data_IF_475840932836
#
_entry.id   IF_475840932836
#
_cell.length_a   1.000
_cell.length_b   1.000
_cell.length_c   1.000
_cell.angle_alpha   90.00
_cell.angle_beta   90.00
_cell.angle_gamma   90.00
#
_symmetry.space_group_name_H-M   'P 1'
#
loop_
_entity.id
_entity.type
_entity.pdbx_description
1 polymer ?
#
# COMPACT_ATOMS: atom_id res chain seq x y z
N UNK A 1 9.01 1.74 -4.04
CA UNK A 1 7.65 1.09 -4.80
C UNK A 1 6.96 2.21 -4.82
N UNK A 2 5.86 2.13 -5.83
CA UNK A 2 4.73 3.12 -5.85
C UNK A 2 3.30 2.49 -5.58
N UNK A 3 2.43 2.85 -4.29
CA UNK A 3 1.10 2.57 -4.41
C UNK A 3 0.28 3.93 -4.66
N UNK A 4 -0.83 4.32 -4.39
CA UNK A 4 -2.16 4.26 -4.91
C UNK A 4 -3.31 4.75 -3.96
N UNK A 5 -3.05 6.24 -2.97
CA UNK A 5 -3.98 5.93 -2.10
C UNK A 5 -5.46 6.00 -2.56
N UNK A 6 -6.61 5.33 -2.86
CA UNK A 6 -7.62 5.40 -2.83
C UNK A 6 -8.42 6.31 -3.00
N UNK A 7 -8.29 7.05 -1.55
CA UNK A 7 -9.32 8.10 -1.23
C UNK A 7 -8.55 9.45 -2.41
N UNK A 8 -7.32 9.78 -1.58
CA UNK A 8 -6.76 10.93 -2.24
C UNK A 8 -6.27 11.02 -3.69
N UNK A 9 -5.85 9.65 -4.29
CA UNK A 9 -5.48 9.37 -5.65
C UNK A 9 -4.17 10.29 -5.92
N UNK A 10 -3.32 9.91 -4.31
CA UNK A 10 -1.63 10.54 -4.32
C UNK A 10 -0.85 9.25 -4.97
N UNK A 11 0.28 9.18 -4.87
CA UNK A 11 1.19 7.70 -4.86
C UNK A 11 1.79 8.14 -3.70
N UNK A 12 1.72 7.01 -2.59
CA UNK A 12 2.48 6.84 -1.77
C UNK A 12 3.80 5.61 -1.91
N UNK A 13 5.26 5.92 -1.68
CA UNK A 13 6.24 5.58 -2.00
C UNK A 13 6.21 4.69 -0.97
N UNK A 14 6.24 3.19 -1.01
CA UNK A 14 6.37 2.28 -0.23
C UNK A 14 7.86 2.00 0.22
N UNK A 15 7.94 2.31 1.61
CA UNK A 15 9.69 2.45 2.42
C UNK A 15 9.65 0.70 2.54
N UNK A 16 9.34 0.03 2.65
CA UNK A 16 9.30 -1.64 3.01
C UNK A 16 8.58 -2.46 2.29
N UNK A 17 9.10 -3.26 1.35
CA UNK A 17 8.29 -3.98 0.40
C UNK A 17 7.55 -5.49 1.28
N UNK A 18 8.46 -5.91 1.76
CA UNK A 18 8.48 -6.98 2.97
C UNK A 18 6.88 -6.88 3.43
N UNK A 19 6.75 -5.60 3.87
CA UNK A 19 5.20 -5.00 4.60
C UNK A 19 4.65 -5.30 3.77
N UNK A 20 4.51 -4.79 2.64
CA UNK A 20 3.76 -5.18 1.62
C UNK A 20 3.26 -6.34 0.84
N UNK A 21 3.72 -7.61 0.44
CA UNK A 21 3.52 -8.66 0.12
C UNK A 21 3.20 -9.69 1.29
N UNK A 22 3.60 -9.30 2.86
CA UNK A 22 3.24 -10.14 4.02
C UNK A 22 1.61 -9.98 4.07
N UNK A 23 0.96 -10.82 4.34
CA UNK A 23 -0.50 -10.60 4.00
C UNK A 23 -1.05 -10.95 5.88
N UNK A 24 0.22 -11.02 6.57
CA UNK A 24 -0.24 -10.48 8.21
C UNK A 24 -0.17 -9.06 8.68
N UNK A 25 0.28 -8.42 8.11
CA UNK A 25 0.45 -7.19 8.17
C UNK A 25 -0.54 -6.04 7.17
N UNK A 26 -1.74 -5.53 7.91
CA UNK A 26 -2.84 -4.74 7.23
C UNK A 26 -1.92 -3.87 6.30
N UNK A 27 -1.08 -3.30 7.16
CA UNK A 27 -0.48 -1.88 6.75
C UNK A 27 0.97 -1.80 6.14
N UNK A 28 1.42 -0.61 5.67
CA UNK A 28 2.80 -0.86 5.13
C UNK A 28 3.34 0.54 5.61
N UNK A 29 4.65 0.71 5.94
CA UNK A 29 5.56 1.89 5.99
C UNK A 29 5.45 2.92 4.73
N UNK A 30 5.15 3.87 4.78
CA UNK A 30 5.18 5.14 2.79
C UNK A 30 5.30 5.90 3.38
N UNK A 31 5.59 6.83 1.87
CA UNK A 31 5.52 8.45 2.26
C UNK A 31 4.85 9.05 1.13
N UNK A 32 3.79 9.93 1.59
CA UNK A 32 2.99 10.57 0.84
C UNK A 32 3.69 11.62 -0.32
N UNK A 33 3.29 11.16 -1.34
CA UNK A 33 3.53 12.33 -2.89
C UNK A 33 3.29 13.48 -3.19
N UNK A 34 2.18 14.05 -2.13
CA UNK A 34 1.23 15.19 -2.37
C UNK A 34 2.13 16.39 -2.39
N UNK A 35 2.35 17.12 -3.34
CA UNK A 35 3.12 18.50 -3.04
C UNK A 35 4.56 18.41 -3.46
N UNK A 36 5.22 19.69 -3.18
CA UNK A 36 6.48 19.73 -3.52
C UNK A 36 7.62 18.62 -2.41
N UNK A 37 7.34 19.31 -1.06
CA UNK A 37 8.10 18.89 -0.62
C UNK A 37 8.68 17.62 -0.16
N UNK A 38 9.61 16.76 0.31
CA UNK A 38 9.35 15.26 1.17
C UNK A 38 8.60 15.01 2.48
N UNK A 39 7.35 14.03 2.39
CA UNK A 39 6.46 14.20 3.31
C UNK A 39 7.15 13.08 4.35
N UNK A 40 6.75 13.63 5.47
CA UNK A 40 7.48 12.19 6.70
C UNK A 40 6.84 10.71 6.61
N UNK A 41 7.78 9.83 6.88
CA UNK A 41 6.79 8.21 7.02
C UNK A 41 5.79 8.45 8.08
N UNK A 42 4.66 8.02 7.30
CA UNK A 42 3.34 7.27 7.99
C UNK A 42 3.34 5.93 7.43
N UNK A 43 1.70 5.55 8.14
CA UNK A 43 1.88 3.79 8.07
C UNK A 43 0.35 4.12 7.03
N UNK A 44 0.33 3.24 6.26
CA UNK A 44 -0.99 3.28 5.29
C UNK A 44 -1.52 1.64 5.19
N UNK A 45 -2.82 2.17 5.19
CA UNK A 45 -3.46 0.74 5.05
C UNK A 45 -3.78 0.31 3.85
N UNK A 46 -3.23 -1.34 3.93
CA UNK A 46 -3.04 -1.93 2.43
C UNK A 46 -4.49 -2.25 1.56
N UNK A 47 -5.55 -1.70 2.99
CA UNK A 47 -6.81 -2.08 1.96
C UNK A 47 -7.45 -0.63 1.45
N UNK A 48 -7.06 0.60 1.54
CA UNK A 48 -6.90 1.88 0.84
C UNK A 48 -5.69 2.08 -0.47
N UNK A 49 -4.73 1.40 -0.58
CA UNK A 49 -3.85 0.82 -1.84
C UNK A 49 -4.57 0.36 -2.72
N UNK A 50 -3.88 0.96 -3.72
CA UNK A 50 -4.17 0.09 -5.73
C UNK A 50 -2.91 0.33 -6.11
N UNK A 51 -2.62 -0.55 -7.31
CA UNK A 51 -1.24 -0.02 -7.87
C UNK A 51 -1.71 1.39 -8.54
N UNK A 52 -1.02 2.10 -9.05
CA UNK A 52 -1.32 3.55 -10.23
C UNK A 52 -2.05 3.07 -11.10
N UNK A 53 -2.20 1.83 -11.89
CA UNK A 53 -3.01 1.44 -12.67
C UNK A 53 -4.39 1.36 -12.56
N UNK A 54 -4.68 1.17 -11.03
CA UNK A 54 -6.11 1.43 -10.79
C UNK A 54 -6.38 -0.46 -10.54
N UNK A 55 -5.58 -1.58 -10.90
CA UNK A 55 -5.71 -2.71 -10.26
C UNK A 55 -5.77 -2.30 -8.53
N UNK A 56 -6.44 -3.75 -7.85
CA UNK A 56 -6.62 -3.90 -6.49
C UNK A 56 -5.27 -4.95 -5.83
N UNK A 57 -4.95 -4.90 -4.82
CA UNK A 57 -3.77 -5.53 -4.65
C UNK A 57 -3.72 -7.04 -4.16
N UNK A 58 -3.03 -7.86 -4.71
CA UNK A 58 -3.47 -9.46 -4.89
C UNK A 58 -3.71 -9.66 -3.61
N UNK A 59 -4.96 -10.87 -3.40
CA UNK A 59 -5.41 -11.28 -2.35
C UNK A 59 -4.28 -12.18 -1.25
N UNK A 60 -3.25 -12.53 -2.40
CA UNK A 60 -2.10 -13.12 -1.38
C UNK A 60 -1.13 -11.96 -0.26
N UNK A 61 -1.35 -11.37 -0.31
CA UNK A 61 -0.90 -9.92 -0.06
C UNK A 61 -1.64 -9.03 1.21
N UNK A 62 -3.17 -9.55 0.65
CA UNK A 62 -4.22 -9.32 1.57
C UNK A 62 -4.18 -9.90 3.36
N UNK A 63 -4.70 -10.99 2.85
CA UNK A 63 -5.21 -12.57 3.83
C UNK A 63 -4.26 -13.76 3.81
N UNK A 64 -3.52 -13.90 4.67
CA UNK A 64 -2.98 -14.92 4.77
C UNK A 64 -3.63 -16.69 4.40
N UNK A 65 -5.19 -16.69 4.47
CA UNK A 65 -5.90 -17.58 4.44
C UNK A 65 -6.63 -17.75 2.73
N UNK A 66 -5.96 -16.37 1.99
CA UNK A 66 -6.86 -16.46 0.38
C UNK A 66 -6.86 -17.97 -0.04
N UNK A 67 -6.26 -19.09 0.17
CA UNK A 67 -6.18 -20.37 -0.43
C UNK A 67 -7.45 -21.14 -0.06
N UNK A 68 -8.31 -20.97 1.09
CA UNK A 68 -8.97 -21.85 1.51
C UNK A 68 -10.49 -21.00 2.04
N UNK A 69 -10.84 -20.31 0.21
CA UNK A 69 -12.03 -19.93 -0.33
C UNK A 69 -12.08 -20.31 -1.57
#
# INVERSE_FOLDING_TARGET
MFLKNKQTGDLIEVLDIEELFNPNNDAISGRDQAGQEEQEKASFEKKELIFPSGESLPRCWMDANYTTT
#
